data_IF_505404375572
#
_entry.id   IF_505404375572
#
_cell.length_a   1.000
_cell.length_b   1.000
_cell.length_c   1.000
_cell.angle_alpha   90.00
_cell.angle_beta   90.00
_cell.angle_gamma   90.00
#
_symmetry.space_group_name_H-M   'P 1'
#
loop_
_entity.id
_entity.type
_entity.pdbx_description
1 polymer ?
#
# COMPACT_ATOMS: atom_id res chain seq x y z
N UNK A 1 -36.30 4.85 -59.72
CA UNK A 1 -35.57 5.30 -60.85
C UNK A 1 -34.30 6.38 -60.25
N UNK A 2 -32.85 5.76 -60.56
CA UNK A 2 -32.35 6.39 -61.80
C UNK A 2 -31.15 7.42 -61.21
N UNK A 3 -30.31 7.95 -61.07
CA UNK A 3 -29.36 7.05 -61.79
C UNK A 3 -27.47 7.27 -60.75
N UNK A 4 -26.61 6.73 -60.81
CA UNK A 4 -24.81 6.87 -60.84
C UNK A 4 -24.76 7.66 -62.20
N UNK A 5 -23.77 8.52 -61.66
CA UNK A 5 -22.19 8.27 -62.88
C UNK A 5 -21.34 7.69 -61.78
N UNK A 6 -20.29 7.17 -62.97
CA UNK A 6 -18.58 6.82 -62.36
C UNK A 6 -17.72 7.14 -63.30
N UNK A 7 -16.12 7.38 -62.79
CA UNK A 7 -15.40 7.51 -63.57
C UNK A 7 -14.17 7.13 -62.08
N UNK A 8 -13.07 6.67 -62.62
CA UNK A 8 -12.31 6.13 -63.19
C UNK A 8 -10.46 5.96 -62.98
N UNK A 9 -10.17 4.46 -62.10
CA UNK A 9 -9.37 3.34 -63.02
C UNK A 9 -8.13 3.49 -63.77
N UNK A 10 -7.03 3.37 -63.02
CA UNK A 10 -5.88 2.85 -62.71
C UNK A 10 -4.92 2.45 -61.76
N UNK A 11 -4.11 1.25 -61.87
CA UNK A 11 -4.07 0.12 -62.79
C UNK A 11 -2.63 -0.36 -63.09
N UNK A 12 -1.33 0.05 -62.70
CA UNK A 12 0.24 -0.38 -63.04
C UNK A 12 0.93 -0.57 -61.73
N UNK A 13 2.25 -1.06 -61.50
CA UNK A 13 2.27 -2.53 -62.09
C UNK A 13 3.41 -3.22 -60.93
N UNK A 14 3.99 -4.63 -61.02
CA UNK A 14 4.54 -5.08 -60.71
C UNK A 14 5.96 -5.04 -61.07
N UNK A 15 7.18 -5.58 -60.08
CA UNK A 15 8.05 -6.92 -60.58
C UNK A 15 8.16 -7.87 -59.79
N UNK A 16 8.52 -9.27 -59.74
CA UNK A 16 8.97 -10.69 -59.12
C UNK A 16 9.83 -10.87 -59.49
N UNK A 17 10.55 -11.42 -57.89
CA UNK A 17 11.52 -12.10 -57.68
C UNK A 17 11.49 -12.86 -56.13
N UNK A 18 11.42 -14.11 -55.90
CA UNK A 18 12.22 -15.57 -56.20
C UNK A 18 13.81 -15.84 -56.90
N UNK A 19 14.71 -17.16 -56.26
CA UNK A 19 13.80 -17.93 -55.24
C UNK A 19 15.47 -18.59 -54.98
N UNK A 20 14.88 -19.39 -53.88
CA UNK A 20 16.16 -20.84 -53.28
C UNK A 20 15.34 -21.39 -52.46
N UNK A 21 15.30 -22.75 -52.91
CA UNK A 21 15.28 -24.13 -52.02
C UNK A 21 16.01 -24.63 -51.31
N UNK A 22 16.65 -25.28 -50.25
CA UNK A 22 17.01 -26.74 -49.76
C UNK A 22 16.88 -26.98 -48.10
N UNK A 23 16.02 -27.60 -47.51
CA UNK A 23 16.29 -29.03 -47.63
C UNK A 23 17.24 -29.66 -47.40
N UNK A 24 17.21 -31.05 -46.21
CA UNK A 24 18.05 -31.86 -45.65
C UNK A 24 17.70 -31.74 -44.67
N UNK A 25 16.89 -32.97 -44.01
CA UNK A 25 16.55 -33.92 -42.93
C UNK A 25 17.97 -34.83 -42.52
N UNK A 26 17.42 -35.64 -41.23
CA UNK A 26 18.28 -35.88 -40.63
C UNK A 26 19.38 -37.52 -41.20
N UNK A 27 20.14 -37.96 -41.20
CA UNK A 27 19.89 -39.37 -39.99
C UNK A 27 20.86 -39.94 -39.36
N UNK A 28 20.42 -40.09 -38.11
CA UNK A 28 21.45 -40.81 -37.24
C UNK A 28 22.28 -42.21 -37.27
N UNK A 29 23.42 -42.28 -37.38
CA UNK A 29 23.68 -44.06 -37.09
C UNK A 29 25.11 -44.19 -36.63
N UNK A 30 24.77 -45.00 -35.48
CA UNK A 30 26.05 -46.41 -35.04
C UNK A 30 27.16 -45.44 -34.85
N UNK A 31 27.57 -45.75 -33.74
CA UNK A 31 28.78 -46.62 -33.01
C UNK A 31 30.02 -46.34 -33.54
N UNK A 32 31.38 -46.32 -33.03
CA UNK A 32 32.54 -47.27 -32.19
C UNK A 32 32.87 -46.68 -31.34
N UNK A 33 33.52 -47.93 -30.78
CA UNK A 33 34.23 -47.97 -29.41
C UNK A 33 35.05 -47.99 -29.22
N UNK A 34 36.25 -46.74 -28.63
CA UNK A 34 37.24 -47.02 -28.09
C UNK A 34 37.20 -47.23 -26.73
N UNK A 35 38.55 -47.94 -26.18
CA UNK A 35 38.45 -48.62 -24.92
C UNK A 35 39.49 -47.47 -23.68
N UNK A 36 38.87 -47.37 -22.23
CA UNK A 36 39.42 -46.35 -21.09
C UNK A 36 40.72 -46.65 -20.68
N UNK A 37 41.42 -45.41 -20.17
CA UNK A 37 42.37 -45.72 -19.04
C UNK A 37 41.73 -44.91 -17.94
N UNK A 38 42.17 -45.64 -16.94
CA UNK A 38 41.71 -44.87 -15.19
C UNK A 38 42.31 -43.86 -14.38
N UNK A 39 41.09 -43.36 -14.08
CA UNK A 39 41.60 -42.56 -12.80
C UNK A 39 41.04 -41.52 -12.24
N UNK A 40 41.06 -41.90 -10.35
CA UNK A 40 40.66 -41.13 -9.47
C UNK A 40 38.95 -40.59 -9.99
N UNK A 41 37.99 -39.83 -8.73
CA UNK A 41 36.88 -40.40 -8.59
C UNK A 41 35.54 -38.85 -8.82
N UNK A 42 34.50 -39.85 -8.48
CA UNK A 42 33.29 -38.72 -9.00
C UNK A 42 32.65 -38.33 -7.45
N UNK A 43 32.91 -37.25 -6.71
CA UNK A 43 32.24 -37.01 -5.13
C UNK A 43 30.65 -36.73 -5.58
N UNK A 44 29.49 -38.14 -5.36
CA UNK A 44 28.64 -37.32 -4.74
C UNK A 44 28.18 -36.87 -3.79
N UNK A 45 27.50 -35.08 -3.40
CA UNK A 45 27.59 -34.76 -2.21
C UNK A 45 26.37 -34.44 -1.96
N UNK A 46 25.30 -35.13 -1.11
CA UNK A 46 23.95 -34.98 -0.91
C UNK A 46 24.17 -34.65 0.62
N UNK A 47 23.21 -33.74 1.05
CA UNK A 47 22.26 -33.05 2.26
C UNK A 47 23.29 -32.37 3.40
N UNK A 48 22.62 -31.27 3.52
CA UNK A 48 21.97 -30.52 4.81
C UNK A 48 23.30 -30.99 5.78
N UNK A 49 23.93 -30.05 6.73
CA UNK A 49 24.63 -29.89 7.95
C UNK A 49 23.37 -29.52 9.17
N UNK A 50 23.39 -30.16 10.15
CA UNK A 50 22.66 -30.14 11.42
C UNK A 50 23.82 -29.15 12.05
N UNK A 51 23.38 -28.65 12.97
CA UNK A 51 24.70 -28.36 14.19
C UNK A 51 24.12 -28.49 15.64
N UNK A 52 25.73 -29.64 15.73
CA UNK A 52 25.57 -29.78 16.80
C UNK A 52 26.21 -29.19 18.29
N UNK A 53 25.51 -29.17 19.04
CA UNK A 53 25.52 -28.56 20.17
C UNK A 53 26.25 -29.68 21.53
N UNK A 54 28.08 -29.14 21.67
CA UNK A 54 28.87 -30.05 22.48
C UNK A 54 28.75 -28.86 23.34
N UNK A 55 27.98 -29.15 24.36
CA UNK A 55 28.11 -28.15 26.10
C UNK A 55 28.91 -28.70 27.32
N UNK A 56 30.24 -28.31 27.41
CA UNK A 56 31.42 -29.01 28.30
C UNK A 56 31.42 -27.89 29.40
N UNK A 57 30.55 -28.88 30.42
CA UNK A 57 30.75 -28.12 32.33
C UNK A 57 32.55 -28.09 32.45
N UNK A 58 32.53 -27.24 33.21
CA UNK A 58 34.31 -27.37 33.98
C UNK A 58 33.88 -26.26 35.13
N UNK A 59 34.00 -26.70 36.63
CA UNK A 59 33.58 -26.55 37.43
C UNK A 59 34.73 -26.10 37.97
N UNK A 60 35.33 -25.00 39.89
CA UNK A 60 36.40 -24.22 39.46
C UNK A 60 37.64 -24.36 39.93
N UNK A 61 38.85 -24.09 39.67
CA UNK A 61 39.99 -24.19 40.49
C UNK A 61 40.79 -22.42 41.16
N UNK A 62 41.37 -22.55 42.15
CA UNK A 62 41.69 -21.34 42.63
C UNK A 62 43.19 -21.80 42.78
N UNK A 63 44.45 -19.81 42.51
CA UNK A 63 44.58 -19.56 43.54
C UNK A 63 45.39 -17.96 42.17
N UNK A 64 45.57 -16.94 43.64
CA UNK A 64 46.98 -16.33 43.16
C UNK A 64 47.20 -15.70 41.95
N UNK A 65 46.86 -14.27 41.88
CA UNK A 65 47.94 -12.73 41.88
C UNK A 65 48.92 -12.54 41.24
N UNK A 66 48.96 -11.81 39.94
CA UNK A 66 49.64 -10.69 40.07
C UNK A 66 48.98 -9.43 39.90
N UNK A 67 49.81 -8.19 40.20
CA UNK A 67 49.24 -6.77 40.06
C UNK A 67 50.00 -6.24 38.71
N UNK A 68 49.53 -5.01 38.44
CA UNK A 68 49.83 -4.01 37.55
C UNK A 68 48.73 -3.01 37.45
N UNK A 69 49.28 -1.88 37.75
CA UNK A 69 48.06 -0.60 38.03
C UNK A 69 48.00 0.46 36.68
N UNK A 70 46.02 0.88 36.74
CA UNK A 70 45.64 0.91 35.80
C UNK A 70 44.67 2.29 36.82
N UNK A 71 44.60 3.80 36.47
CA UNK A 71 43.58 4.34 37.64
C UNK A 71 42.11 4.90 36.69
N UNK A 72 41.03 4.23 37.76
CA UNK A 72 39.75 4.66 37.18
C UNK A 72 39.51 5.38 37.92
N UNK A 73 38.67 6.61 37.91
CA UNK A 73 38.08 7.79 39.05
C UNK A 73 36.48 6.74 38.83
N UNK A 74 36.10 7.34 39.98
CA UNK A 74 34.46 6.77 40.82
C UNK A 74 34.08 7.94 40.53
N UNK A 75 32.61 8.41 40.05
CA UNK A 75 31.57 8.76 39.87
C UNK A 75 31.35 9.52 40.99
N UNK A 76 31.15 10.64 41.44
CA UNK A 76 30.54 10.92 43.33
C UNK A 76 28.92 10.85 43.12
N UNK A 77 27.94 10.27 43.26
CA UNK A 77 27.00 10.12 44.10
C UNK A 77 26.32 10.79 44.87
N UNK A 78 25.76 12.09 44.78
CA UNK A 78 25.21 12.69 45.74
C UNK A 78 23.99 12.06 46.32
N UNK A 79 23.45 12.60 47.28
CA UNK A 79 22.63 11.91 48.64
C UNK A 79 21.31 12.67 48.08
N UNK A 80 20.27 12.08 47.79
CA UNK A 80 18.78 12.62 48.03
C UNK A 80 18.56 12.80 49.48
N UNK A 81 17.64 13.76 49.68
CA UNK A 81 17.05 13.77 51.20
C UNK A 81 15.53 13.21 50.96
N UNK A 82 15.89 12.96 52.70
CA UNK A 82 14.43 12.07 52.94
C UNK A 82 13.04 13.15 52.49
N UNK A 83 12.60 12.30 52.15
CA UNK A 83 10.62 12.70 52.04
C UNK A 83 10.35 12.52 53.24
N UNK A 84 9.44 13.85 53.64
CA UNK A 84 8.50 13.76 54.73
C UNK A 84 7.24 12.97 54.60
N UNK A 85 6.46 12.24 55.70
CA UNK A 85 5.13 11.66 55.49
C UNK A 85 4.16 12.82 56.06
N UNK A 86 2.91 12.03 55.67
CA UNK A 86 1.62 12.30 56.22
C UNK A 86 0.81 13.47 54.86
N UNK A 87 -0.54 13.43 54.94
CA UNK A 87 -1.52 12.85 55.91
C UNK A 87 -2.61 12.37 55.21
N UNK A 88 -3.17 10.79 55.38
CA UNK A 88 -4.75 10.87 55.00
C UNK A 88 -5.56 11.68 55.80
N UNK A 89 -6.51 12.03 54.63
CA UNK A 89 -7.90 12.68 55.18
C UNK A 89 -9.16 11.40 55.32
N UNK A 90 -9.34 11.34 56.81
CA UNK A 90 -10.67 10.81 56.90
C UNK A 90 -11.97 11.04 56.68
N UNK A 91 -12.72 9.64 56.15
CA UNK A 91 -14.41 9.36 56.11
C UNK A 91 -15.20 10.51 57.25
N UNK A 92 -16.24 10.91 56.97
CA UNK A 92 -16.97 11.45 57.97
C UNK A 92 -18.57 10.67 57.59
N UNK A 93 -19.35 10.15 58.70
CA UNK A 93 -20.62 9.53 58.66
C UNK A 93 -21.53 10.61 58.93
N UNK A 94 -23.22 10.39 58.30
CA UNK A 94 -23.84 11.84 57.96
C UNK A 94 -25.12 11.19 57.85
N UNK A 95 -25.35 10.31 58.74
CA UNK A 95 -26.81 9.79 59.05
C UNK A 95 -27.96 9.44 58.43
N UNK A 96 -28.40 8.06 58.35
CA UNK A 96 -29.99 7.68 57.53
C UNK A 96 -31.50 8.45 58.09
N UNK A 97 -32.23 8.48 57.47
CA UNK A 97 -33.70 8.32 57.92
C UNK A 97 -34.66 7.31 56.74
N UNK A 98 -35.19 7.09 57.06
CA UNK A 98 -35.90 5.57 56.02
C UNK A 98 -37.66 6.33 56.04
N UNK A 99 -38.07 6.17 54.90
CA UNK A 99 -39.31 6.27 54.44
C UNK A 99 -39.86 5.27 53.88
N UNK A 100 -41.10 4.68 54.37
CA UNK A 100 -41.90 3.55 53.84
C UNK A 100 -42.33 3.76 52.59
N UNK A 101 -42.74 2.34 51.77
CA UNK A 101 -43.04 2.27 50.12
C UNK A 101 -44.82 2.14 50.09
N UNK A 102 -45.27 2.84 48.84
CA UNK A 102 -46.25 3.04 48.10
C UNK A 102 -46.33 1.72 46.79
N UNK A 103 -48.00 1.97 46.50
CA UNK A 103 -47.76 0.44 46.16
C UNK A 103 -47.64 -0.14 44.38
N UNK A 104 -48.04 -1.26 44.31
CA UNK A 104 -48.67 -1.53 42.87
C UNK A 104 -49.99 -1.58 42.35
N UNK A 105 -50.67 -1.23 41.57
CA UNK A 105 -51.84 -1.58 40.90
C UNK A 105 -51.85 -0.86 39.39
N UNK A 106 -52.57 -1.42 38.56
CA UNK A 106 -52.14 -2.68 37.78
C UNK A 106 -52.29 -2.68 36.13
N UNK A 107 -51.60 -3.45 35.39
CA UNK A 107 -51.89 -3.23 33.70
C UNK A 107 -53.24 -3.17 33.32
N UNK A 108 -53.31 -2.60 32.32
CA UNK A 108 -54.43 -3.17 31.10
C UNK A 108 -53.71 -2.86 30.25
N UNK A 109 -53.79 -3.83 29.00
CA UNK A 109 -53.45 -4.25 27.67
C UNK A 109 -54.32 -3.80 27.09
N UNK A 110 -53.75 -3.51 25.40
CA UNK A 110 -54.41 -3.03 24.37
C UNK A 110 -55.69 -2.12 24.11
N UNK A 111 -55.05 -0.95 23.67
CA UNK A 111 -55.41 -0.03 22.58
C UNK A 111 -54.83 1.20 22.16
N UNK A 112 -53.74 0.92 21.60
CA UNK A 112 -52.43 2.11 21.14
C UNK A 112 -51.97 1.61 20.00
N UNK A 113 -51.98 0.88 19.47
CA UNK A 113 -51.74 0.31 18.12
C UNK A 113 -52.16 1.14 16.74
N UNK A 114 -51.89 2.44 16.97
CA UNK A 114 -52.21 3.33 15.54
C UNK A 114 -51.43 4.62 15.68
N UNK A 115 -50.77 4.96 14.21
CA UNK A 115 -50.27 6.57 14.40
C UNK A 115 -48.67 6.77 15.48
N UNK A 116 -47.99 5.74 15.61
CA UNK A 116 -46.28 5.73 15.90
C UNK A 116 -45.74 5.17 14.75
N UNK A 117 -45.95 4.43 14.15
CA UNK A 117 -44.98 3.30 13.22
C UNK A 117 -45.22 4.12 11.32
N UNK A 118 -44.76 5.38 11.17
CA UNK A 118 -44.76 5.80 9.67
C UNK A 118 -44.49 6.46 9.07
N UNK A 119 -42.92 6.78 10.21
CA UNK A 119 -41.80 7.21 10.06
C UNK A 119 -40.48 6.66 10.01
N UNK A 120 -40.54 5.35 10.44
CA UNK A 120 -39.52 4.53 9.89
C UNK A 120 -39.83 3.97 8.63
N UNK A 121 -38.73 3.98 7.02
CA UNK A 121 -39.01 3.80 6.04
C UNK A 121 -37.98 4.33 4.70
N UNK A 122 -37.44 5.80 5.26
CA UNK A 122 -36.61 5.96 4.21
C UNK A 122 -35.36 5.71 4.34
N UNK A 123 -35.25 4.15 4.05
CA UNK A 123 -33.56 3.87 3.41
C UNK A 123 -32.93 4.83 2.46
N UNK A 124 -32.40 5.74 2.89
CA UNK A 124 -31.38 6.04 2.36
C UNK A 124 -30.52 5.47 1.65
N UNK A 125 -30.17 5.64 0.34
CA UNK A 125 -29.57 4.23 -0.71
C UNK A 125 -28.09 5.39 -0.80
N UNK A 126 -26.76 4.95 0.22
CA UNK A 126 -25.88 5.72 0.42
C UNK A 126 -24.40 4.35 0.17
N UNK A 127 -24.66 3.75 -1.01
CA UNK A 127 -22.88 2.78 -1.00
C UNK A 127 -23.26 2.42 -2.49
N UNK A 128 -22.12 2.43 -3.05
CA UNK A 128 -21.85 1.41 -4.20
C UNK A 128 -22.27 -0.09 -4.27
N UNK A 129 -21.98 -0.83 -3.18
CA UNK A 129 -21.98 -2.08 -2.79
C UNK A 129 -23.06 -2.55 -3.19
N UNK A 130 -24.88 -1.78 -3.23
CA UNK A 130 -25.56 -2.34 -3.45
C UNK A 130 -25.92 -2.66 -4.86
N UNK A 131 -25.50 -1.57 -5.73
CA UNK A 131 -25.24 -1.96 -7.57
C UNK A 131 -24.38 -3.34 -7.63
N UNK A 132 -23.55 -3.34 -7.13
CA UNK A 132 -22.75 -4.83 -6.78
C UNK A 132 -23.45 -6.21 -6.69
N UNK A 133 -24.04 -5.72 -5.43
CA UNK A 133 -25.30 -6.80 -4.57
C UNK A 133 -26.26 -7.53 -6.17
N UNK A 134 -26.94 -6.44 -6.85
CA UNK A 134 -27.80 -6.39 -7.79
C UNK A 134 -27.46 -7.10 -9.06
N UNK A 135 -25.68 -7.12 -9.43
CA UNK A 135 -25.08 -7.95 -10.41
C UNK A 135 -25.00 -9.55 -9.86
N UNK A 136 -24.61 -9.30 -8.85
CA UNK A 136 -24.11 -10.98 -8.46
C UNK A 136 -25.68 -11.59 -8.27
N UNK A 137 -26.70 -10.74 -7.75
CA UNK A 137 -27.90 -11.45 -7.82
C UNK A 137 -28.78 -11.91 -9.60
N UNK A 138 -28.16 -11.10 -9.77
CA UNK A 138 -28.52 -11.17 -11.70
C UNK A 138 -27.89 -12.56 -12.12
N UNK A 139 -26.64 -12.72 -11.91
CA UNK A 139 -26.03 -13.68 -11.91
C UNK A 139 -26.31 -15.20 -11.68
N UNK A 140 -26.58 -14.75 -10.72
CA UNK A 140 -27.34 -16.31 -9.88
C UNK A 140 -28.65 -16.37 -10.19
N UNK A 141 -29.60 -15.42 -10.61
CA UNK A 141 -30.78 -15.51 -11.16
C UNK A 141 -32.13 -15.94 -10.16
N UNK A 142 -31.73 -15.13 -8.98
CA UNK A 142 -32.48 -15.65 -8.21
C UNK A 142 -34.39 -14.08 -7.85
N UNK A 143 -34.93 -14.30 -9.14
CA UNK A 143 -36.38 -13.59 -9.19
C UNK A 143 -36.45 -12.31 -9.26
N UNK A 144 -37.57 -12.10 -9.54
CA UNK A 144 -38.32 -10.82 -10.11
C UNK A 144 -38.78 -9.82 -8.60
N UNK A 145 -38.76 -10.69 -7.33
CA UNK A 145 -39.12 -9.47 -6.00
C UNK A 145 -37.66 -8.56 -5.99
N UNK A 146 -36.74 -9.28 -5.75
CA UNK A 146 -35.77 -8.44 -5.76
C UNK A 146 -35.23 -7.59 -6.52
N UNK A 147 -35.66 -7.28 -8.14
CA UNK A 147 -35.42 -6.70 -8.52
C UNK A 147 -36.53 -5.07 -8.61
N UNK A 148 -37.76 -6.10 -8.17
CA UNK A 148 -38.24 -4.62 -7.82
C UNK A 148 -38.61 -4.23 -6.87
N UNK A 149 -38.18 -4.60 -5.63
CA UNK A 149 -36.88 -4.08 -4.41
C UNK A 149 -35.67 -2.86 -4.99
N UNK A 150 -35.19 -3.17 -5.76
CA UNK A 150 -34.72 -2.34 -6.58
C UNK A 150 -34.42 -0.69 -7.03
N UNK A 151 -36.02 -0.96 -7.25
CA UNK A 151 -36.37 0.40 -8.43
C UNK A 151 -36.52 1.53 -7.67
N UNK A 152 -36.89 1.70 -6.16
CA UNK A 152 -37.08 2.98 -5.25
C UNK A 152 -35.29 3.62 -5.09
N UNK A 153 -34.20 2.78 -5.82
CA UNK A 153 -33.05 2.79 -5.11
C UNK A 153 -32.29 4.14 -6.71
N UNK A 154 -32.60 2.90 -7.40
CA UNK A 154 -32.62 3.67 -9.30
C UNK A 154 -33.20 4.86 -9.26
N UNK A 155 -34.64 4.95 -8.76
CA UNK A 155 -34.86 6.48 -9.08
C UNK A 155 -34.57 7.42 -8.06
N UNK A 156 -33.79 7.10 -7.16
CA UNK A 156 -33.04 7.96 -6.41
C UNK A 156 -31.72 8.66 -6.77
N UNK A 157 -30.90 7.91 -7.38
CA UNK A 157 -29.86 7.79 -8.39
C UNK A 157 -29.78 8.62 -9.50
N UNK A 158 -31.05 9.13 -9.91
CA UNK A 158 -31.34 9.94 -11.11
C UNK A 158 -31.20 8.95 -12.55
N UNK A 159 -31.60 7.51 -12.38
CA UNK A 159 -31.89 6.53 -13.75
C UNK A 159 -33.09 7.39 -14.95
N UNK A 160 -32.56 7.33 -15.92
CA UNK A 160 -33.52 7.63 -16.58
C UNK A 160 -35.29 6.70 -16.26
N UNK A 161 -36.27 7.25 -16.45
CA UNK A 161 -37.56 6.81 -16.55
C UNK A 161 -38.21 5.91 -17.59
N UNK A 162 -37.34 5.76 -18.86
CA UNK A 162 -36.99 4.89 -19.19
C UNK A 162 -36.97 3.84 -19.30
N UNK A 163 -35.53 3.16 -18.59
CA UNK A 163 -34.47 2.26 -17.89
C UNK A 163 -35.35 1.38 -16.59
N UNK A 164 -36.25 2.57 -15.91
CA UNK A 164 -37.29 2.23 -14.91
C UNK A 164 -38.78 1.39 -15.67
N UNK A 165 -38.71 2.06 -16.85
CA UNK A 165 -40.25 1.35 -17.65
C UNK A 165 -39.48 0.18 -18.03
N UNK A 166 -38.40 0.25 -18.97
CA UNK A 166 -38.20 -1.47 -19.68
C UNK A 166 -38.49 -1.75 -18.75
N UNK A 167 -37.27 -2.35 -17.39
CA UNK A 167 -37.34 -3.19 -16.24
C UNK A 167 -38.52 -4.11 -15.84
N UNK A 168 -39.80 -3.29 -15.96
CA UNK A 168 -41.15 -3.10 -15.50
C UNK A 168 -41.71 -4.09 -16.66
N UNK A 169 -41.56 -4.01 -17.41
CA UNK A 169 -42.59 -4.31 -18.67
C UNK A 169 -41.45 -5.66 -19.63
N UNK A 170 -40.48 -5.83 -19.78
CA UNK A 170 -39.55 -7.18 -19.97
C UNK A 170 -39.91 -8.50 -19.17
N UNK A 171 -40.65 -9.14 -20.01
CA UNK A 171 -40.63 -10.67 -19.33
C UNK A 171 -39.41 -11.41 -19.48
N UNK A 172 -38.30 -11.12 -19.11
CA UNK A 172 -37.03 -11.96 -19.42
C UNK A 172 -36.30 -10.72 -19.63
N UNK A 173 -34.41 -10.53 -19.33
CA UNK A 173 -33.95 -9.80 -19.44
C UNK A 173 -32.85 -9.92 -20.79
N UNK A 174 -32.93 -11.29 -20.72
CA UNK A 174 -32.18 -12.30 -21.77
C UNK A 174 -32.48 -11.88 -23.17
N UNK A 175 -33.45 -10.91 -23.86
CA UNK A 175 -33.56 -10.36 -25.31
C UNK A 175 -33.42 -9.28 -25.25
N UNK A 176 -33.52 -8.09 -24.34
CA UNK A 176 -33.30 -6.93 -24.59
C UNK A 176 -31.59 -6.20 -23.92
N UNK A 177 -30.93 -7.12 -22.69
CA UNK A 177 -29.68 -6.99 -23.18
C UNK A 177 -28.65 -8.07 -23.97
N UNK A 178 -28.49 -7.40 -24.81
CA UNK A 178 -27.36 -8.14 -25.85
C UNK A 178 -26.01 -8.54 -25.04
N UNK A 179 -25.59 -9.66 -24.93
CA UNK A 179 -24.36 -10.00 -23.96
C UNK A 179 -23.23 -9.37 -23.80
N UNK A 180 -22.89 -8.23 -24.31
CA UNK A 180 -22.05 -7.17 -24.66
C UNK A 180 -21.79 -5.87 -23.73
N UNK A 181 -22.93 -5.29 -23.38
CA UNK A 181 -22.43 -4.12 -22.57
C UNK A 181 -22.01 -3.83 -20.91
N UNK A 182 -21.19 -4.96 -20.46
CA UNK A 182 -20.54 -4.70 -19.06
C UNK A 182 -19.35 -5.37 -19.06
N UNK A 183 -19.22 -6.41 -20.38
CA UNK A 183 -18.15 -7.69 -20.40
C UNK A 183 -16.92 -7.07 -20.99
N UNK A 184 -16.62 -5.75 -21.92
CA UNK A 184 -16.60 -5.50 -22.91
C UNK A 184 -15.50 -4.49 -22.54
N UNK A 185 -14.84 -3.57 -21.35
CA UNK A 185 -14.13 -2.56 -21.22
C UNK A 185 -12.56 -3.56 -21.17
N UNK A 186 -11.69 -2.91 -21.67
CA UNK A 186 -10.08 -3.46 -21.76
C UNK A 186 -9.33 -3.42 -20.73
N UNK A 187 -8.72 -4.41 -20.00
CA UNK A 187 -7.71 -4.44 -19.15
C UNK A 187 -6.99 -3.87 -19.24
N UNK A 188 -6.52 -2.87 -18.93
CA UNK A 188 -5.24 -2.45 -19.40
C UNK A 188 -4.08 -2.48 -18.13
N UNK A 189 -2.84 -2.71 -18.99
CA UNK A 189 -1.42 -2.46 -17.18
C UNK A 189 -1.36 -1.33 -16.89
N UNK A 190 -1.80 -0.83 -16.02
CA UNK A 190 -2.06 0.40 -15.05
C UNK A 190 -0.96 0.60 -13.73
N UNK A 191 -0.08 -0.40 -13.37
CA UNK A 191 0.93 -0.56 -12.59
C UNK A 191 1.73 -1.42 -12.79
N UNK A 192 2.83 -1.54 -11.69
CA UNK A 192 3.91 -2.28 -12.03
C UNK A 192 4.59 -2.42 -10.47
N UNK A 193 4.97 -3.76 -9.96
CA UNK A 193 5.57 -4.21 -8.78
C UNK A 193 7.32 -4.35 -9.14
N UNK A 194 8.14 -4.09 -7.98
CA UNK A 194 9.38 -4.37 -8.06
C UNK A 194 10.40 -4.30 -7.00
N UNK A 195 11.46 -5.30 -6.79
CA UNK A 195 12.64 -4.73 -5.84
C UNK A 195 13.82 -4.87 -6.32
N UNK A 196 14.23 -3.87 -5.78
CA UNK A 196 15.85 -3.43 -6.51
C UNK A 196 16.92 -3.81 -5.43
N UNK A 197 17.98 -3.43 -5.34
CA UNK A 197 19.56 -3.16 -4.12
C UNK A 197 20.13 -1.36 -5.03
N UNK A 198 19.60 -0.63 -3.89
CA UNK A 198 20.32 0.65 -3.60
C UNK A 198 21.56 1.15 -2.78
N UNK A 199 22.27 1.99 -3.47
CA UNK A 199 23.10 2.63 -2.17
C UNK A 199 22.91 3.95 -2.41
N UNK A 200 24.01 4.98 -2.43
CA UNK A 200 23.75 6.24 -2.19
C UNK A 200 23.41 6.71 -4.05
N UNK A 201 24.32 6.00 -4.58
CA UNK A 201 24.32 6.15 -6.23
C UNK A 201 23.07 6.06 -7.07
N UNK A 202 23.27 6.76 -7.69
CA UNK A 202 22.13 6.89 -8.90
C UNK A 202 21.88 5.85 -9.94
N UNK A 203 20.36 4.47 -9.46
CA UNK A 203 20.31 3.56 -10.39
C UNK A 203 19.12 3.62 -11.47
N UNK A 204 18.98 3.85 -12.71
CA UNK A 204 18.06 3.63 -13.49
C UNK A 204 17.89 2.67 -14.08
N UNK A 205 16.17 2.24 -13.55
CA UNK A 205 15.65 0.85 -13.68
C UNK A 205 14.93 1.09 -14.80
N UNK A 206 14.52 -0.04 -16.05
CA UNK A 206 13.89 -0.07 -17.07
C UNK A 206 12.48 -0.64 -16.58
N UNK A 207 11.46 -0.24 -16.40
CA UNK A 207 9.83 -0.74 -16.18
C UNK A 207 9.62 -1.90 -17.39
N UNK A 208 8.56 -2.66 -17.05
CA UNK A 208 7.96 -3.51 -18.36
C UNK A 208 7.04 -2.47 -19.11
N UNK A 209 6.14 -1.67 -18.50
CA UNK A 209 5.45 -0.80 -19.26
C UNK A 209 5.89 0.76 -19.10
N UNK A 210 5.73 1.51 -20.13
CA UNK A 210 5.67 2.76 -20.42
C UNK A 210 4.26 3.77 -19.98
N UNK A 211 4.57 4.43 -18.92
CA UNK A 211 3.84 5.17 -18.19
C UNK A 211 3.82 6.98 -18.80
N UNK A 212 2.73 7.76 -19.13
CA UNK A 212 2.08 8.85 -19.26
C UNK A 212 2.13 9.86 -18.34
N UNK A 213 1.84 9.55 -17.10
CA UNK A 213 2.30 10.13 -15.75
C UNK A 213 2.33 8.92 -14.75
N UNK A 214 3.40 8.54 -14.29
CA UNK A 214 4.28 7.92 -13.13
C UNK A 214 3.83 8.46 -12.32
N UNK A 215 3.41 7.97 -11.18
CA UNK A 215 3.21 7.53 -9.57
C UNK A 215 4.47 6.98 -9.23
N UNK A 216 5.38 6.53 -8.36
CA UNK A 216 6.44 5.95 -8.17
C UNK A 216 6.25 6.11 -6.21
N UNK A 217 5.65 5.22 -6.02
CA UNK A 217 5.72 4.68 -4.63
C UNK A 217 7.40 3.91 -4.46
N UNK A 218 8.31 4.32 -3.66
CA UNK A 218 9.00 3.08 -3.54
C UNK A 218 9.62 3.35 -1.54
N UNK A 219 10.11 2.25 -0.88
CA UNK A 219 10.31 1.96 0.55
C UNK A 219 11.74 1.37 0.69
N UNK A 220 12.35 1.90 1.37
CA UNK A 220 13.84 1.31 2.13
C UNK A 220 12.93 -0.33 3.22
N UNK A 221 13.30 -1.24 2.63
CA UNK A 221 12.80 -2.28 3.04
C UNK A 221 13.59 -3.43 3.78
N UNK A 222 14.98 -2.76 4.54
CA UNK A 222 15.93 -3.21 5.21
C UNK A 222 16.41 -1.87 5.60
N UNK A 223 17.28 -2.54 7.00
CA UNK A 223 18.10 -1.70 7.84
C UNK A 223 19.56 -2.10 7.58
N UNK A 224 20.47 -2.02 6.59
CA UNK A 224 21.66 -2.60 6.78
C UNK A 224 22.83 -1.50 6.73
N UNK A 225 22.63 -0.80 6.29
CA UNK A 225 23.42 0.80 7.12
C UNK A 225 22.60 0.92 8.45
N UNK A 226 23.16 1.58 9.32
CA UNK A 226 22.42 2.09 10.50
C UNK A 226 22.38 3.56 10.45
N UNK A 227 22.76 4.21 9.28
CA UNK A 227 22.34 5.97 9.10
C UNK A 227 20.90 5.82 8.87
N UNK A 228 20.16 6.64 8.95
CA UNK A 228 19.07 7.41 8.94
C UNK A 228 19.14 7.40 6.81
N UNK A 229 18.12 6.48 5.95
CA UNK A 229 17.93 7.13 4.89
C UNK A 229 16.48 7.17 4.38
N UNK A 230 16.07 7.45 3.17
CA UNK A 230 14.98 7.14 2.34
C UNK A 230 15.03 7.13 0.89
N UNK A 231 14.20 6.90 0.39
CA UNK A 231 14.47 6.53 -1.33
C UNK A 231 14.18 8.06 -1.92
N UNK A 232 15.36 8.48 -2.67
CA UNK A 232 14.70 10.03 -3.63
C UNK A 232 14.58 9.22 -4.98
N UNK A 233 13.46 9.86 -5.47
CA UNK A 233 12.80 9.76 -6.58
C UNK A 233 14.01 10.80 -7.28
N UNK A 234 14.51 10.17 -8.72
CA UNK A 234 15.39 11.62 -9.13
C UNK A 234 14.39 12.13 -10.54
N UNK A 235 13.48 10.82 -11.12
CA UNK A 235 13.24 11.13 -12.38
C UNK A 235 12.46 10.03 -12.30
N UNK A 236 11.21 9.76 -13.07
CA UNK A 236 10.53 9.08 -13.60
C UNK A 236 9.79 8.94 -15.17
N UNK A 237 9.85 8.74 -15.82
CA UNK A 237 9.38 9.27 -17.23
C UNK A 237 9.58 8.10 -18.21
N UNK A 238 7.88 7.85 -19.03
CA UNK A 238 7.71 6.83 -19.94
C UNK A 238 8.22 5.24 -18.97
N UNK A 239 9.08 4.70 -19.34
CA UNK A 239 9.06 3.16 -19.56
C UNK A 239 10.62 3.48 -18.38
N UNK A 240 11.34 4.46 -18.09
CA UNK A 240 12.42 4.83 -17.06
C UNK A 240 12.35 5.24 -15.83
N UNK A 241 13.30 4.22 -14.85
CA UNK A 241 12.74 5.25 -13.37
C UNK A 241 14.30 5.26 -12.48
N UNK A 242 14.42 6.44 -12.39
CA UNK A 242 15.59 6.76 -11.53
C UNK A 242 15.72 6.82 -10.33
N UNK A 243 16.39 5.87 -9.53
CA UNK A 243 16.29 6.38 -8.15
C UNK A 243 18.13 6.35 -7.03
N UNK A 244 17.73 6.73 -6.20
CA UNK A 244 18.81 6.63 -5.02
C UNK A 244 18.34 6.51 -3.73
N UNK A 245 19.23 5.89 -2.81
CA UNK A 245 18.80 6.06 -1.23
C UNK A 245 19.47 7.54 -1.35
N UNK A 246 18.59 8.54 0.14
CA UNK A 246 19.28 9.70 0.07
C UNK A 246 19.45 10.06 1.73
N UNK A 247 20.64 10.06 2.48
CA UNK A 247 20.70 10.39 3.80
C UNK A 247 20.09 11.96 4.02
N UNK A 248 19.95 12.57 5.41
CA UNK A 248 19.42 13.27 6.19
C UNK A 248 21.11 14.66 5.18
N UNK A 249 20.52 15.59 5.35
CA UNK A 249 22.05 16.22 4.67
C UNK A 249 23.19 16.59 5.80
N UNK A 250 22.72 16.64 6.88
CA UNK A 250 23.72 16.29 8.19
C UNK A 250 24.87 15.44 8.12
N UNK A 251 24.66 14.30 7.38
CA UNK A 251 25.33 13.30 7.14
C UNK A 251 26.55 13.63 5.66
N UNK A 252 27.51 11.85 5.65
CA UNK A 252 28.41 12.47 4.58
C UNK A 252 27.83 12.22 3.21
N UNK A 253 26.88 11.63 2.75
CA UNK A 253 26.21 11.12 1.91
C UNK A 253 26.21 9.56 0.84
N UNK A 254 26.95 8.72 2.20
CA UNK A 254 27.71 7.65 1.69
C UNK A 254 26.84 6.23 2.72
N UNK A 255 25.60 6.09 2.06
CA UNK A 255 24.83 4.93 2.69
C UNK A 255 25.08 3.43 1.98
N UNK A 256 25.28 2.54 2.54
CA UNK A 256 25.53 1.20 2.40
C UNK A 256 23.83 0.51 1.25
N UNK A 257 24.58 -0.31 0.55
CA UNK A 257 23.25 -1.66 -0.40
C UNK A 257 22.14 -1.72 0.66
N UNK A 258 20.65 -1.09 0.51
CA UNK A 258 19.73 -1.75 1.07
C UNK A 258 18.64 -2.61 0.16
N UNK A 259 17.88 -3.29 0.47
CA UNK A 259 16.72 -3.65 -0.63
C UNK A 259 15.63 -2.55 -0.37
N UNK A 260 15.62 -1.81 -1.30
CA UNK A 260 14.00 -1.47 -1.89
C UNK A 260 13.30 -1.61 -2.61
N UNK A 261 11.35 -1.68 -2.06
CA UNK A 261 10.74 -2.17 -2.98
C UNK A 261 10.32 -0.73 -3.26
N UNK A 262 9.38 -1.16 -4.88
CA UNK A 262 8.79 0.24 -5.42
C UNK A 262 7.03 -0.83 -5.95
N UNK A 263 6.30 0.53 -6.30
CA UNK A 263 4.81 0.47 -6.89
C UNK A 263 5.10 1.93 -7.90
N UNK A 264 5.15 1.56 -9.34
CA UNK A 264 4.96 2.62 -10.17
C UNK A 264 3.18 2.41 -10.41
N UNK A 265 2.36 3.61 -10.49
CA UNK A 265 1.08 3.50 -10.81
C UNK A 265 0.93 4.84 -11.66
N UNK A 266 -0.21 4.47 -13.00
CA UNK A 266 -0.63 5.21 -14.10
C UNK A 266 -1.53 6.44 -12.90
N UNK A 267 -1.15 7.71 -13.23
CA UNK A 267 -2.32 8.33 -12.66
C UNK A 267 -3.29 8.57 -13.26
N UNK A 268 -4.42 8.11 -12.34
CA UNK A 268 -5.94 8.26 -12.95
C UNK A 268 -6.70 7.55 -12.01
N UNK A 269 -7.86 7.09 -12.55
CA UNK A 269 -9.01 6.21 -11.27
C UNK A 269 -9.27 5.00 -11.91
N UNK A 270 -8.95 3.53 -11.17
CA UNK A 270 -8.95 2.67 -11.57
C UNK A 270 -9.72 1.27 -10.53
N UNK A 271 -10.40 0.64 -11.12
CA UNK A 271 -11.39 -0.61 -11.16
C UNK A 271 -10.20 -1.86 -11.11
N UNK A 272 -9.73 -2.90 -10.21
CA UNK A 272 -8.99 -4.04 -10.11
C UNK A 272 -10.31 -5.03 -10.73
N UNK A 273 -10.23 -6.18 -11.17
CA UNK A 273 -11.19 -7.59 -11.84
C UNK A 273 -11.97 -7.87 -10.36
N UNK A 274 -11.81 -7.66 -9.39
CA UNK A 274 -12.05 -8.11 -8.03
C UNK A 274 -13.30 -7.17 -7.43
N UNK A 275 -13.06 -6.02 -8.31
CA UNK A 275 -13.94 -4.57 -7.87
C UNK A 275 -13.08 -3.37 -7.09
N UNK A 276 -12.01 -4.13 -6.34
CA UNK A 276 -11.41 -2.78 -5.28
C UNK A 276 -10.93 -1.86 -6.34
N UNK A 277 -10.97 -0.48 -5.78
CA UNK A 277 -11.08 1.11 -6.08
C UNK A 277 -9.49 1.04 -5.49
N UNK A 278 -8.86 1.98 -6.83
CA UNK A 278 -7.64 2.36 -6.56
C UNK A 278 -7.38 3.91 -7.57
N UNK A 279 -7.06 5.04 -6.61
CA UNK A 279 -6.40 6.09 -7.33
C UNK A 279 -5.22 6.68 -7.09
N UNK A 280 -4.81 6.99 -7.99
CA UNK A 280 -3.79 7.75 -7.92
C UNK A 280 -3.46 8.74 -8.60
N UNK A 281 -2.43 9.95 -7.67
CA UNK A 281 -2.42 11.08 -8.43
C UNK A 281 -1.12 11.68 -7.83
N UNK A 282 -0.73 13.65 -8.82
CA UNK A 282 0.49 14.26 -8.34
C UNK A 282 -0.16 15.80 -8.03
N UNK A 283 0.58 15.97 -7.23
CA UNK A 283 0.56 17.99 -6.74
C UNK A 283 2.32 18.44 -6.91
N UNK A 284 2.09 19.48 -7.44
CA UNK A 284 3.56 20.28 -7.00
C UNK A 284 3.14 21.13 -6.33
N UNK A 285 4.45 21.06 -5.19
CA UNK A 285 4.48 21.65 -3.78
C UNK A 285 5.98 22.30 -3.28
N UNK A 286 5.79 23.00 -2.50
CA UNK A 286 6.64 23.73 -2.23
C UNK A 286 6.51 23.83 -0.44
N UNK A 287 5.35 23.45 -0.10
CA UNK A 287 5.44 23.24 1.24
C UNK A 287 5.72 22.26 2.62
N UNK A 288 6.53 22.91 3.75
CA UNK A 288 6.74 21.80 4.75
C UNK A 288 6.07 22.04 5.51
N UNK A 289 6.56 21.05 7.09
CA UNK A 289 4.36 20.91 7.86
C UNK A 289 4.73 21.99 8.35
N UNK A 290 5.99 22.79 8.68
CA UNK A 290 5.49 24.20 10.09
C UNK A 290 5.00 25.05 8.79
N UNK A 291 4.83 25.48 7.91
CA UNK A 291 4.03 26.10 6.72
C UNK A 291 2.39 25.50 6.31
N UNK A 292 2.06 24.81 6.58
CA UNK A 292 1.27 23.47 6.52
C UNK A 292 0.55 22.34 5.54
N UNK A 293 -0.38 22.40 5.27
CA UNK A 293 -0.32 20.93 3.89
C UNK A 293 -1.40 21.72 3.02
N UNK A 294 -1.27 20.52 2.08
CA UNK A 294 -2.10 20.61 0.71
C UNK A 294 -3.09 19.63 0.81
N UNK A 295 -4.26 19.87 0.78
CA UNK A 295 -5.43 19.14 0.62
C UNK A 295 -5.45 18.49 -0.24
N UNK A 296 -5.45 17.27 -0.82
CA UNK A 296 -6.09 16.45 -1.52
C UNK A 296 -7.65 16.13 -1.67
N UNK A 297 -8.30 15.82 -2.52
CA UNK A 297 -9.59 15.18 -2.89
C UNK A 297 -9.73 14.31 -3.83
N UNK A 298 -10.81 13.19 -3.67
CA UNK A 298 -10.36 12.19 -4.56
C UNK A 298 -10.93 12.61 -5.82
N UNK A 299 -11.09 11.95 -7.26
CA UNK A 299 -12.27 11.95 -8.28
C UNK A 299 -13.56 10.80 -7.66
N UNK A 300 -13.62 10.36 -7.26
CA UNK A 300 -14.60 9.50 -6.38
C UNK A 300 -14.44 9.23 -5.18
N UNK A 301 -15.31 9.07 -4.32
CA UNK A 301 -15.46 8.96 -3.11
C UNK A 301 -15.55 7.14 -2.94
N UNK A 302 -13.97 6.81 -1.86
CA UNK A 302 -14.36 5.52 -1.50
C UNK A 302 -15.26 4.68 -0.38
N UNK A 303 -15.67 3.70 -0.77
CA UNK A 303 -16.28 3.20 0.54
C UNK A 303 -15.97 3.41 2.15
N UNK A 304 -14.61 3.68 2.36
CA UNK A 304 -13.94 3.99 3.67
C UNK A 304 -13.28 4.60 3.40
N UNK A 305 -12.40 5.29 4.78
CA UNK A 305 -10.66 5.92 4.62
C UNK A 305 -9.45 4.71 4.13
N UNK A 306 -9.32 5.33 2.61
CA UNK A 306 -8.53 3.68 1.82
C UNK A 306 -6.92 4.05 2.67
N UNK A 307 -6.39 3.17 2.16
CA UNK A 307 -5.04 3.06 2.73
C UNK A 307 -4.19 3.85 1.73
N UNK A 308 -3.21 4.91 2.40
CA UNK A 308 -2.63 5.48 1.43
C UNK A 308 -1.10 6.38 1.29
N UNK A 309 -0.49 6.04 -0.09
CA UNK A 309 0.56 5.89 0.21
C UNK A 309 1.64 7.17 -0.48
N UNK A 310 2.56 8.11 -0.64
CA UNK A 310 3.38 9.33 -1.13
C UNK A 310 4.47 9.31 -0.91
N UNK A 311 4.93 9.81 -1.56
CA UNK A 311 6.86 9.92 -2.19
C UNK A 311 6.80 11.25 -3.14
N UNK A 312 7.86 11.55 -3.12
CA UNK A 312 8.38 13.06 -3.67
C UNK A 312 9.09 11.90 -4.77
N UNK A 313 8.42 12.91 -6.13
CA UNK A 313 8.79 12.11 -7.65
C UNK A 313 9.69 13.25 -7.85
N UNK A 314 10.79 13.63 -8.07
CA UNK A 314 11.48 14.99 -8.36
C UNK A 314 12.75 15.50 -7.12
N UNK A 315 13.81 15.85 -8.16
CA UNK A 315 14.65 16.47 -6.96
C UNK A 315 15.31 17.46 -7.59
N UNK A 316 14.09 18.53 -7.78
CA UNK A 316 14.02 19.87 -8.09
C UNK A 316 15.50 20.62 -7.29
N UNK A 317 14.65 20.18 -5.99
CA UNK A 317 15.84 20.30 -4.48
C UNK A 317 17.01 19.56 -4.14
N UNK A 318 17.93 20.08 -3.59
CA UNK A 318 19.46 18.85 -3.59
C UNK A 318 18.94 18.36 -2.01
N UNK A 319 18.50 19.20 -1.60
CA UNK A 319 18.33 19.28 0.32
C UNK A 319 17.43 17.76 0.41
N UNK A 320 17.67 16.85 1.50
CA UNK A 320 16.62 15.69 1.71
C UNK A 320 15.46 16.04 2.41
N UNK A 321 13.98 15.86 1.43
CA UNK A 321 13.10 15.65 2.10
C UNK A 321 11.98 14.69 1.38
N UNK A 322 11.26 14.45 2.96
CA UNK A 322 9.99 13.38 2.66
C UNK A 322 8.37 13.67 2.71
N UNK A 323 7.43 13.03 2.09
CA UNK A 323 6.71 12.90 2.74
C UNK A 323 5.80 12.82 4.15
N UNK A 324 4.61 14.08 4.12
CA UNK A 324 4.17 13.41 5.31
C UNK A 324 2.62 13.87 5.13
N UNK A 325 1.69 12.79 5.55
CA UNK A 325 0.14 12.68 5.67
C UNK A 325 -0.55 12.92 7.03
N UNK A 326 -2.07 13.52 6.56
CA UNK A 326 -2.49 13.32 7.58
C UNK A 326 -4.21 12.89 7.24
N UNK A 327 -5.36 13.38 8.37
CA UNK A 327 -6.58 13.95 8.23
C UNK A 327 -7.38 12.75 7.03
N UNK A 328 -7.04 11.50 6.65
CA UNK A 328 -7.46 11.18 5.39
C UNK A 328 -8.82 10.48 5.50
N UNK A 329 -10.17 10.69 4.93
CA UNK A 329 -11.21 10.33 4.89
C UNK A 329 -11.78 9.65 3.57
N UNK A 330 -13.10 9.46 3.21
CA UNK A 330 -13.24 8.45 1.97
C UNK A 330 -13.09 9.47 1.01
N UNK A 331 -13.02 10.95 0.75
CA UNK A 331 -13.30 12.06 0.22
C UNK A 331 -11.63 12.78 -0.18
N UNK A 332 -10.52 12.38 0.66
CA UNK A 332 -9.26 13.00 0.91
C UNK A 332 -8.90 12.99 1.97
N UNK A 333 -7.00 13.65 1.66
CA UNK A 333 -6.43 13.36 2.87
C UNK A 333 -5.57 14.80 2.61
N UNK A 334 -4.73 15.40 4.19
CA UNK A 334 -3.51 16.41 3.57
C UNK A 334 -2.27 15.88 3.45
N UNK A 335 -1.65 16.28 2.57
CA UNK A 335 -0.51 16.18 2.60
C UNK A 335 0.59 17.72 2.74
N UNK A 336 1.61 16.69 3.00
CA UNK A 336 3.31 18.27 2.58
C UNK A 336 4.69 17.71 3.07
N UNK A 337 5.31 17.55 2.90
CA UNK A 337 7.00 17.54 3.09
C UNK A 337 7.03 18.18 4.56
N UNK A 338 8.55 17.37 4.74
CA UNK A 338 9.31 17.57 5.89
C UNK A 338 10.90 17.42 5.13
N UNK A 339 11.65 18.88 5.85
CA UNK A 339 13.05 18.64 5.72
C UNK A 339 13.81 17.41 6.62
N UNK A 340 14.91 17.74 7.10
CA UNK A 340 15.80 17.61 8.02
C UNK A 340 15.08 19.06 9.10
N UNK A 341 15.22 18.22 10.62
CA UNK A 341 14.58 19.15 11.74
C UNK A 341 14.71 20.57 11.44
N UNK A 342 16.30 20.69 11.81
CA UNK A 342 17.21 21.95 11.37
C UNK A 342 17.06 22.82 10.16
N UNK A 343 16.06 22.56 8.99
CA UNK A 343 16.19 23.00 8.05
C UNK A 343 14.18 22.95 7.82
N UNK A 344 13.98 22.50 8.54
CA UNK A 344 11.99 22.41 8.32
C UNK A 344 11.60 23.72 8.48
N UNK A 345 11.60 24.52 9.04
CA UNK A 345 11.22 25.97 9.03
C UNK A 345 11.32 26.36 8.23
N UNK A 346 12.13 26.50 7.48
CA UNK A 346 12.94 26.84 6.49
C UNK A 346 11.95 27.17 5.23
N UNK A 347 12.71 26.18 4.19
CA UNK A 347 11.43 26.32 2.84
C UNK A 347 12.17 25.55 1.57
N UNK A 348 11.28 24.61 1.00
CA UNK A 348 12.02 23.85 -0.43
C UNK A 348 11.73 24.42 -1.38
N UNK A 349 12.36 24.07 -2.24
CA UNK A 349 12.28 24.12 -4.04
C UNK A 349 10.76 22.97 -4.23
N UNK A 350 9.77 23.59 -5.07
CA UNK A 350 8.71 22.94 -5.86
C UNK A 350 9.11 21.36 -6.68
N UNK A 351 8.61 20.73 -5.53
CA UNK A 351 8.70 19.49 -5.71
C UNK A 351 7.50 19.04 -6.62
N UNK A 352 7.25 18.16 -7.24
CA UNK A 352 5.81 17.19 -7.52
C UNK A 352 6.15 15.90 -6.33
N UNK A 353 4.85 15.85 -5.59
CA UNK A 353 4.54 14.60 -5.11
C UNK A 353 3.24 14.11 -5.31
N UNK A 354 3.64 12.63 -5.62
CA UNK A 354 3.06 11.72 -5.81
C UNK A 354 2.16 10.48 -4.93
N UNK A 355 0.90 10.35 -4.71
CA UNK A 355 0.62 9.96 -4.04
C UNK A 355 -0.62 8.48 -4.67
N UNK A 356 -0.91 7.30 -3.96
CA UNK A 356 -1.75 6.00 -3.93
C UNK A 356 -2.33 5.96 -3.41
N UNK A 357 -4.00 6.17 -3.41
CA UNK A 357 -4.82 5.24 -2.25
C UNK A 357 -5.52 4.29 -2.92
N UNK A 358 -5.86 3.57 -2.08
CA UNK A 358 -6.65 2.36 -2.77
C UNK A 358 -7.11 1.71 -1.28
N UNK A 359 -8.00 0.87 -1.71
CA UNK A 359 -9.04 0.10 -0.65
C UNK A 359 -8.45 -0.78 0.19
N UNK A 360 -8.31 -1.13 1.64
CA UNK A 360 -8.28 -1.99 2.47
C UNK A 360 -8.41 -3.20 2.23
N UNK A 361 -7.91 -4.45 2.17
CA UNK A 361 -7.73 -5.04 1.46
C UNK A 361 -6.69 -6.35 0.75
N UNK A 362 -7.00 -7.69 0.22
CA UNK A 362 -6.09 -8.53 -0.29
C UNK A 362 -7.06 -8.91 -1.55
N UNK A 363 -6.24 -9.24 -2.54
CA UNK A 363 -6.43 -9.78 -4.19
C UNK A 363 -5.41 -10.26 -5.38
N UNK A 364 -5.71 -10.42 -6.31
CA UNK A 364 -4.96 -10.80 -7.24
C UNK A 364 -5.16 -9.92 -8.15
N UNK A 365 -3.72 -9.31 -9.08
CA UNK A 365 -3.97 -8.90 -10.21
C UNK A 365 -3.01 -8.81 -11.41
N UNK A 366 -3.67 -9.42 -12.61
CA UNK A 366 -2.50 -10.05 -13.47
C UNK A 366 -1.70 -11.27 -12.92
N UNK A 367 -0.38 -11.29 -12.49
CA UNK A 367 0.25 -11.98 -12.55
C UNK A 367 0.62 -11.60 -10.15
N UNK A 368 -0.07 -10.68 -9.91
CA UNK A 368 0.40 -10.27 -8.28
C UNK A 368 -0.17 -10.50 -7.90
N UNK A 369 -0.31 -11.23 -6.33
CA UNK A 369 -0.85 -11.37 -5.60
C UNK A 369 -0.90 -10.31 -4.40
N UNK A 370 -1.80 -9.03 -4.45
CA UNK A 370 -1.42 -7.93 -2.89
C UNK A 370 -2.14 -8.14 -1.88
N UNK A 371 -1.56 -7.48 -0.65
CA UNK A 371 -2.58 -6.96 0.37
C UNK A 371 -2.28 -5.70 0.67
N UNK A 372 -3.28 -4.75 1.00
CA UNK A 372 -3.20 -3.28 1.38
C UNK A 372 -3.86 -3.43 2.86
N UNK A 373 -3.35 -2.39 3.59
CA UNK A 373 -3.89 -2.17 4.72
C UNK A 373 -3.09 -1.10 6.16
N UNK A 374 -3.58 -0.82 7.29
CA UNK A 374 -3.18 -0.02 8.35
C UNK A 374 -2.84 -0.41 9.18
N UNK A 375 -1.60 -0.14 9.33
CA UNK A 375 -0.89 -0.62 11.46
C UNK A 375 -1.33 1.08 11.98
N UNK A 376 -0.69 0.38 13.21
CA UNK A 376 -0.70 1.42 14.45
C UNK A 376 -0.19 0.95 15.71
N UNK A 377 0.54 2.03 16.36
CA UNK A 377 1.02 2.55 17.36
C UNK A 377 3.05 1.87 17.23
N UNK A 378 3.45 2.65 15.69
CA UNK A 378 4.60 2.35 15.27
C UNK A 378 5.82 3.37 16.51
N UNK A 379 6.77 3.16 16.30
CA UNK A 379 7.54 4.38 17.34
C UNK A 379 9.07 3.84 16.49
N UNK A 380 9.86 4.59 16.83
CA UNK A 380 11.70 4.42 16.66
C UNK A 380 11.88 3.28 17.10
N UNK A 381 11.04 2.86 18.38
CA UNK A 381 11.79 1.24 18.64
C UNK A 381 11.84 0.15 17.71
N UNK A 382 10.28 0.43 16.90
CA UNK A 382 10.01 -0.19 16.06
C UNK A 382 8.53 -1.55 16.57
N UNK A 383 8.13 -2.18 15.17
CA UNK A 383 7.43 -3.49 15.76
C UNK A 383 7.03 -4.03 14.65
N UNK A 384 6.31 -5.20 14.79
CA UNK A 384 6.21 -5.74 13.62
C UNK A 384 4.59 -6.64 13.44
N UNK A 385 4.42 -5.95 12.03
CA UNK A 385 3.09 -5.96 11.17
C UNK A 385 2.72 -7.24 10.81
N UNK A 386 1.72 -8.39 11.67
CA UNK A 386 1.98 -9.39 11.73
C UNK A 386 0.52 -9.34 9.96
N UNK A 387 0.41 -9.83 8.73
CA UNK A 387 -0.77 -9.79 7.79
C UNK A 387 -1.71 -10.81 7.91
N UNK A 388 -1.91 -11.41 8.95
CA UNK A 388 -2.94 -12.45 9.54
C UNK A 388 -2.92 -13.51 8.20
N UNK A 389 -2.40 -13.81 6.92
CA UNK A 389 -1.98 -14.70 6.09
C UNK A 389 -0.48 -14.97 5.57
N UNK A 390 -0.23 -15.90 4.75
CA UNK A 390 1.08 -16.25 4.67
C UNK A 390 1.56 -15.45 2.87
N UNK A 391 2.32 -15.07 2.72
CA UNK A 391 2.90 -15.19 1.27
C UNK A 391 4.13 -15.59 0.49
N UNK A 392 3.54 -16.67 -0.02
CA UNK A 392 4.78 -17.34 -0.88
C UNK A 392 5.30 -16.80 -1.67
N UNK A 393 6.59 -17.00 -1.20
CA UNK A 393 7.99 -15.75 -2.14
C UNK A 393 8.66 -14.94 -0.69
N UNK A 394 7.67 -14.65 0.21
CA UNK A 394 8.27 -13.76 1.29
C UNK A 394 7.18 -12.60 0.95
N UNK A 395 7.44 -11.59 1.78
CA UNK A 395 6.84 -10.12 1.71
C UNK A 395 7.65 -9.25 1.21
N UNK A 396 7.17 -8.42 0.24
CA UNK A 396 7.64 -7.51 -0.20
C UNK A 396 6.43 -6.15 0.25
N UNK A 397 6.96 -5.43 1.14
CA UNK A 397 6.14 -4.81 2.07
C UNK A 397 6.99 -2.80 0.85
N UNK A 398 6.00 -1.89 0.84
CA UNK A 398 5.79 -0.69 0.68
C UNK A 398 5.57 0.33 2.21
N UNK A 399 5.43 1.25 2.57
CA UNK A 399 4.74 1.88 3.44
C UNK A 399 5.04 2.87 3.61
N UNK A 400 4.27 4.05 4.60
CA UNK A 400 4.36 5.05 4.56
C UNK A 400 3.46 5.57 6.13
N UNK A 401 4.26 6.71 6.67
CA UNK A 401 3.48 7.25 7.82
C UNK A 401 2.18 7.70 7.62
N UNK A 402 1.30 7.07 7.71
CA UNK A 402 -0.46 7.85 7.66
C UNK A 402 -0.93 9.11 8.70
N UNK A 403 -0.32 9.21 9.60
CA UNK A 403 -0.71 10.30 10.64
C UNK A 403 0.14 11.04 10.85
N UNK A 404 -0.10 12.14 11.60
CA UNK A 404 1.56 13.19 11.81
C UNK A 404 0.83 13.29 13.35
N UNK A 405 1.66 12.82 14.12
CA UNK A 405 2.06 12.82 15.26
C UNK A 405 3.57 12.97 15.75
N UNK A 406 3.82 13.74 17.18
CA UNK A 406 4.75 14.57 16.83
C UNK A 406 5.15 16.40 16.32
N UNK A 407 6.69 16.49 16.45
CA UNK A 407 6.34 17.71 16.03
C UNK A 407 8.21 17.47 14.83
N UNK A 408 9.17 16.39 14.88
CA UNK A 408 10.31 16.20 14.52
C UNK A 408 9.68 15.75 13.73
N UNK A 409 11.19 15.50 12.65
CA UNK A 409 10.78 15.02 11.27
C UNK A 409 11.36 13.58 11.66
N UNK A 410 10.30 13.10 10.44
CA UNK A 410 10.17 11.39 10.99
C UNK A 410 9.86 10.83 9.55
N UNK A 411 9.74 9.75 9.18
CA UNK A 411 9.28 8.45 8.24
C UNK A 411 9.70 7.06 8.51
N UNK A 412 8.84 6.26 7.70
CA UNK A 412 8.44 4.72 7.78
C UNK A 412 10.19 4.14 6.88
N UNK A 413 10.50 3.31 8.23
CA UNK A 413 11.55 2.38 7.78
C UNK A 413 11.32 0.84 7.67
N UNK A 414 11.53 -0.28 7.19
CA UNK A 414 11.70 -1.75 7.31
C UNK A 414 12.62 -2.13 8.04
N UNK A 415 12.79 -3.19 8.83
CA UNK A 415 13.67 -3.98 9.50
C UNK A 415 14.08 -5.16 9.10
N UNK A 416 13.38 -5.37 7.71
CA UNK A 416 13.29 -6.98 6.65
C UNK A 416 12.03 -6.78 7.09
N UNK A 417 11.83 -8.62 6.61
CA UNK A 417 10.36 -9.29 6.78
C UNK A 417 10.55 -10.74 6.78
N UNK A 418 9.59 -11.11 6.74
CA UNK A 418 9.39 -12.99 6.90
C UNK A 418 8.13 -13.25 5.81
N UNK A 419 7.55 -13.97 6.04
CA UNK A 419 6.42 -14.78 5.02
C UNK A 419 5.25 -14.56 5.79
N UNK A 420 5.27 -14.16 6.70
CA UNK A 420 3.84 -13.69 7.15
C UNK A 420 3.81 -12.44 8.61
N UNK A 421 4.87 -11.50 8.42
CA UNK A 421 5.13 -10.36 8.97
C UNK A 421 5.98 -9.46 8.33
N UNK A 422 6.26 -8.31 8.34
CA UNK A 422 7.27 -7.30 8.13
C UNK A 422 7.87 -6.43 9.33
N UNK A 423 8.92 -6.11 9.52
CA UNK A 423 9.03 -5.16 10.63
C UNK A 423 9.66 -3.85 10.14
N UNK A 424 9.25 -2.86 11.03
CA UNK A 424 8.95 -1.16 10.81
C UNK A 424 9.00 -0.48 11.61
N UNK A 425 10.08 0.60 11.29
CA UNK A 425 9.83 1.48 12.92
C UNK A 425 9.69 2.93 11.94
N UNK A 426 9.56 3.88 12.77
CA UNK A 426 9.56 5.11 12.67
C UNK A 426 11.28 5.70 12.35
N UNK A 427 11.93 6.00 11.50
CA UNK A 427 13.07 6.53 11.31
C UNK A 427 13.31 7.77 11.62
N UNK A 428 13.81 8.92 12.74
CA UNK A 428 13.48 10.21 13.44
C UNK A 428 15.14 10.68 12.25
N UNK A 429 15.14 11.91 12.53
CA UNK A 429 16.48 12.88 11.81
C UNK A 429 16.95 13.28 12.83
N UNK A 430 18.19 13.55 13.14
CA UNK A 430 19.12 13.52 14.32
C UNK A 430 19.50 15.11 13.89
N UNK A 431 19.37 16.27 13.29
CA UNK A 431 19.62 17.53 12.50
C UNK A 431 19.82 18.16 13.74
N UNK A 432 18.61 18.79 14.54
CA UNK A 432 18.78 19.33 15.36
C UNK A 432 19.27 19.05 16.77
N UNK A 433 18.60 18.08 17.48
CA UNK A 433 20.05 17.42 18.42
C UNK A 433 19.32 15.95 18.48
N UNK A 434 20.46 15.01 19.27
CA UNK A 434 20.63 13.16 18.78
C UNK A 434 19.14 12.83 20.25
N UNK A 435 18.09 13.46 19.34
CA UNK A 435 16.88 12.92 20.17
C UNK A 435 16.19 11.64 19.11
N UNK A 436 15.71 10.73 19.53
CA UNK A 436 14.94 10.03 18.77
C UNK A 436 13.84 8.92 19.53
N UNK A 437 13.21 9.29 20.24
CA UNK A 437 12.22 8.77 21.10
C UNK A 437 10.70 9.09 20.16
N UNK A 438 10.67 9.21 19.21
CA UNK A 438 9.12 8.94 18.33
C UNK A 438 7.54 8.32 19.12
N UNK A 439 6.90 9.44 18.62
CA UNK A 439 5.33 9.70 19.41
C UNK A 439 5.10 7.95 18.44
N UNK A 440 3.59 7.53 19.00
CA UNK A 440 2.94 6.25 17.74
C UNK A 440 2.49 7.49 16.96
N UNK A 441 2.64 6.18 16.27
CA UNK A 441 2.21 6.42 14.87
C UNK A 441 1.28 5.60 13.94
N UNK A 442 0.43 5.58 13.28
CA UNK A 442 -0.19 4.99 11.88
C UNK A 442 0.24 4.72 11.04
N UNK A 443 0.27 3.80 10.26
CA UNK A 443 0.95 3.20 8.75
C UNK A 443 0.35 3.08 7.64
N UNK A 444 0.43 3.35 6.82
CA UNK A 444 -0.54 2.60 5.85
C UNK A 444 0.80 1.94 4.80
N UNK A 445 0.42 0.14 4.27
CA UNK A 445 0.87 -0.20 3.72
C UNK A 445 0.18 -1.16 2.68
N UNK A 446 1.21 -1.80 1.82
CA UNK A 446 0.73 -2.13 0.57
C UNK A 446 2.04 -3.28 0.52
N UNK A 447 1.56 -4.58 0.19
CA UNK A 447 2.33 -5.92 -0.13
C UNK A 447 2.09 -6.41 -1.76
N UNK A 448 2.97 -7.12 -1.73
CA UNK A 448 3.24 -7.69 -2.94
C UNK A 448 3.88 -9.28 -3.03
N UNK A 449 3.06 -10.12 -3.95
CA UNK A 449 4.27 -11.56 -3.60
C UNK A 449 5.59 -11.68 -4.49
N UNK A 450 5.31 -10.66 -6.01
CA UNK A 450 6.47 -10.62 -6.76
C UNK A 450 6.66 -9.34 -7.53
N UNK A 451 7.59 -8.95 -8.36
CA UNK A 451 7.91 -8.00 -9.37
C UNK A 451 6.88 -8.52 -10.65
N UNK A 452 6.32 -7.77 -11.36
CA UNK A 452 5.30 -8.15 -12.51
C UNK A 452 4.44 -6.49 -12.60
N UNK A 453 3.39 -6.77 -14.00
CA UNK A 453 2.64 -6.18 -13.59
C UNK A 453 0.99 -6.11 -13.23
N UNK A 454 0.42 -4.97 -12.68
CA UNK A 454 -1.21 -4.77 -12.45
C UNK A 454 -1.87 -4.46 -13.52
N UNK A 455 -3.54 -5.47 -14.16
CA UNK A 455 -3.81 -5.11 -14.97
C UNK A 455 -5.60 -4.14 -14.35
N UNK A 456 -5.89 -3.15 -14.51
CA UNK A 456 -6.86 -2.60 -13.88
C UNK A 456 -8.22 -2.35 -15.31
N UNK A 457 -9.47 -1.93 -15.04
CA UNK A 457 -10.28 -1.16 -15.82
C UNK A 457 -10.06 0.21 -15.77
N UNK A 458 -9.95 0.93 -16.52
CA UNK A 458 -10.29 2.29 -16.16
C UNK A 458 -11.38 2.72 -16.04
N UNK A 459 -11.58 3.21 -15.04
CA UNK A 459 -12.93 3.97 -14.28
C UNK A 459 -13.71 5.19 -15.07
N UNK A 460 -13.40 5.61 -16.51
CA UNK A 460 -13.60 6.85 -17.16
C UNK A 460 -14.13 5.66 -18.58
N UNK A 461 -13.79 4.67 -18.55
CA UNK A 461 -14.60 3.70 -19.31
C UNK A 461 -16.51 3.05 -19.15
N UNK A 462 -16.61 3.90 -17.82
CA UNK A 462 -17.95 3.66 -17.04
C UNK A 462 -18.58 4.85 -16.82
N UNK A 463 -17.82 5.99 -17.32
CA UNK A 463 -18.58 7.45 -17.18
C UNK A 463 -19.79 7.49 -17.82
N UNK A 464 -20.20 7.26 -18.96
CA UNK A 464 -21.03 7.66 -19.83
C UNK A 464 -22.01 7.00 -19.81
#
# INVERSE_FOLDING_TARGET
>A
MSLKPLCAAALALLPLAAVAQDSGASPVTKDRSLRAAPGTPITVITDLPDVIYEGRLVEPGTQAASASSASMLAPRISPIPPQRPRRLAAVGEGQRRAGAPLPEQPRPELQAMTQGEQQAGRTTCTSYERVIQIVDLIERGETQDALRAAVPCLEQLGASRDVIAMASLAGGLDDLLGEETISAAPIRSFAETGTLTLDHNEQTVTLQQSYETPVVIAFVATERGGQPVNVRVTEASGNDLTLRLQEPNYLDGTHADERVNYLVVEAGTWILPDGTFIEAGVLDSNLLSPQGFKTVQFDAAFDGTPVILSQVQTSNGPDFVTTRQRDADATGFELTMQEEEALNDGGHTAERLGWVAIEAGSGRSGNISWLSGRGSGVTHSGGSVGLGARVDGGVNVIAALSSFAGGNTAWARGRGSTDTAFEIFVEEDESQDDETEHASETVDFFVFDGAGTLGAYDYDDFRE
#
